data_IF_723062928712
#
_entry.id   IF_723062928712
#
_cell.length_a   1.000
_cell.length_b   1.000
_cell.length_c   1.000
_cell.angle_alpha   90.00
_cell.angle_beta   90.00
_cell.angle_gamma   90.00
#
_symmetry.space_group_name_H-M   'P 1'
#
loop_
_entity.id
_entity.type
_entity.pdbx_description
1 polymer ?
#
# COMPACT_ATOMS: atom_id res chain seq x y z
N UNK A 1 -17.42 -51.05 14.80
CA UNK A 1 -17.61 -50.75 13.16
C UNK A 1 -17.34 -49.12 12.85
N UNK A 2 -16.01 -49.06 12.78
CA UNK A 2 -16.11 -47.80 12.55
C UNK A 2 -16.39 -47.33 10.86
N UNK A 3 -17.29 -46.10 10.75
CA UNK A 3 -18.12 -45.90 9.46
C UNK A 3 -16.53 -45.37 9.20
N UNK A 4 -16.08 -45.43 7.72
CA UNK A 4 -14.49 -45.17 7.25
C UNK A 4 -15.50 -43.84 6.80
N UNK A 5 -14.38 -42.93 6.98
CA UNK A 5 -14.55 -41.14 6.46
C UNK A 5 -14.20 -40.90 5.65
N UNK A 6 -14.92 -41.30 4.32
CA UNK A 6 -14.43 -41.46 2.96
C UNK A 6 -15.27 -40.77 2.28
N UNK A 7 -15.88 -39.29 3.17
CA UNK A 7 -16.68 -38.58 2.55
C UNK A 7 -15.80 -37.26 2.06
N UNK A 8 -16.77 -36.16 1.33
CA UNK A 8 -15.83 -34.97 0.86
C UNK A 8 -15.93 -34.04 1.47
N UNK A 9 -16.85 -34.07 2.76
CA UNK A 9 -16.05 -33.30 4.53
C UNK A 9 -14.70 -33.66 4.58
N UNK A 10 -14.21 -34.74 4.51
CA UNK A 10 -12.45 -35.00 5.13
C UNK A 10 -11.88 -34.52 4.43
N UNK A 11 -11.67 -34.00 2.60
CA UNK A 11 -10.85 -34.10 1.93
C UNK A 11 -11.00 -31.96 2.14
N UNK A 12 -9.27 -31.73 1.95
CA UNK A 12 -8.69 -30.64 2.36
C UNK A 12 -9.46 -30.01 0.91
N UNK A 13 -10.12 -28.46 1.76
CA UNK A 13 -11.45 -27.43 0.94
C UNK A 13 -12.69 -28.53 0.13
N UNK A 14 -13.04 -29.35 0.66
CA UNK A 14 -14.07 -30.41 0.02
C UNK A 14 -13.75 -31.39 -1.22
N UNK A 15 -12.72 -31.48 -1.45
CA UNK A 15 -12.42 -31.98 -2.22
C UNK A 15 -12.23 -31.22 -3.94
N UNK A 16 -12.25 -29.83 -3.50
CA UNK A 16 -11.63 -29.16 -4.96
C UNK A 16 -10.18 -28.90 -5.12
N UNK A 17 -10.16 -28.94 -6.25
CA UNK A 17 -8.39 -28.55 -6.69
C UNK A 17 -8.48 -26.86 -6.40
N UNK A 18 -7.37 -26.34 -5.63
CA UNK A 18 -7.15 -25.25 -5.39
C UNK A 18 -5.67 -24.76 -5.79
N UNK A 19 -5.43 -23.72 -6.93
CA UNK A 19 -4.54 -23.26 -6.70
C UNK A 19 -4.24 -21.97 -5.63
N UNK A 20 -3.11 -21.88 -5.38
CA UNK A 20 -2.95 -20.80 -4.39
C UNK A 20 -1.66 -20.21 -5.48
N UNK A 21 -1.56 -18.76 -5.42
CA UNK A 21 -0.27 -17.70 -6.20
C UNK A 21 -0.32 -16.45 -5.37
N UNK A 22 1.32 -16.73 -5.22
CA UNK A 22 1.74 -15.46 -4.37
C UNK A 22 3.27 -15.53 -3.93
N UNK A 23 4.13 -14.56 -3.04
CA UNK A 23 5.26 -13.89 -3.58
C UNK A 23 5.16 -13.61 -1.87
N UNK A 24 6.23 -15.33 -0.80
CA UNK A 24 6.49 -14.50 0.43
C UNK A 24 7.48 -13.72 0.69
N UNK A 25 8.40 -13.38 -0.09
CA UNK A 25 9.02 -11.94 -0.02
C UNK A 25 7.67 -10.84 0.16
N UNK A 26 6.95 -10.61 -0.25
CA UNK A 26 5.71 -9.65 0.06
C UNK A 26 5.31 -9.69 1.65
N UNK A 27 5.03 -8.77 1.63
CA UNK A 27 4.13 -8.63 3.11
C UNK A 27 3.14 -9.30 3.48
N UNK A 28 3.40 -9.87 4.91
CA UNK A 28 3.03 -11.17 5.07
C UNK A 28 1.19 -10.30 5.78
N UNK A 29 0.24 -11.24 6.12
CA UNK A 29 -1.02 -10.80 6.74
C UNK A 29 -0.35 -10.02 7.85
N UNK A 30 -1.23 -8.81 8.11
CA UNK A 30 -1.51 -7.57 8.70
C UNK A 30 -2.39 -8.30 10.16
N UNK A 31 -1.55 -8.58 11.30
CA UNK A 31 -2.58 -9.16 12.48
C UNK A 31 -2.21 -8.24 13.95
N UNK A 32 -2.93 -7.36 14.14
CA UNK A 32 -3.28 -6.15 14.77
C UNK A 32 -2.46 -7.06 16.35
N UNK A 33 -1.75 -5.71 16.82
CA UNK A 33 -0.93 -6.00 18.00
C UNK A 33 -0.13 -6.97 18.00
N UNK A 34 -0.06 -8.09 17.21
CA UNK A 34 0.99 -9.31 16.82
C UNK A 34 2.25 -8.82 16.99
N UNK A 35 3.26 -9.78 17.23
CA UNK A 35 4.46 -10.18 17.42
C UNK A 35 5.01 -10.52 15.70
N UNK A 36 7.10 -10.66 16.05
CA UNK A 36 7.32 -11.25 14.75
C UNK A 36 6.18 -12.72 14.86
N UNK A 37 6.76 -13.82 15.67
CA UNK A 37 6.43 -15.09 15.98
C UNK A 37 4.45 -15.48 15.42
N UNK A 38 3.60 -14.66 15.69
CA UNK A 38 2.52 -14.92 15.54
C UNK A 38 2.42 -14.14 14.26
N UNK A 39 2.64 -13.40 13.54
CA UNK A 39 2.60 -13.19 12.31
C UNK A 39 3.51 -14.16 11.59
N UNK A 40 4.20 -14.89 11.54
CA UNK A 40 4.60 -15.65 10.56
C UNK A 40 3.81 -17.30 11.02
N UNK A 41 3.19 -17.34 12.21
CA UNK A 41 1.98 -18.24 12.51
C UNK A 41 0.67 -18.30 11.60
N UNK A 42 0.56 -16.99 11.86
CA UNK A 42 -0.66 -16.80 10.35
C UNK A 42 -0.30 -16.71 8.81
N UNK A 43 0.85 -17.28 8.72
CA UNK A 43 1.19 -17.19 7.28
C UNK A 43 1.11 -18.75 6.55
N UNK A 44 0.65 -19.05 5.52
CA UNK A 44 0.38 -20.36 4.46
C UNK A 44 0.85 -21.47 5.08
N UNK A 45 2.67 -21.31 5.44
CA UNK A 45 3.33 -22.21 5.54
C UNK A 45 3.45 -22.45 7.06
N UNK A 46 2.09 -21.91 7.79
CA UNK A 46 2.60 -22.36 8.93
C UNK A 46 1.28 -23.10 9.13
N UNK A 47 0.47 -23.18 7.92
CA UNK A 47 -1.03 -23.90 7.88
C UNK A 47 -0.77 -25.53 8.09
N UNK A 48 -1.61 -26.26 8.77
CA UNK A 48 -1.33 -27.40 9.12
C UNK A 48 -2.34 -28.44 7.89
N UNK A 49 -2.63 -27.85 6.71
CA UNK A 49 -2.58 -28.06 4.96
C UNK A 49 -1.95 -27.97 4.07
N UNK A 50 -0.34 -27.50 4.72
CA UNK A 50 0.70 -26.06 4.01
C UNK A 50 0.98 -28.31 3.21
N UNK A 51 1.15 -29.25 4.03
CA UNK A 51 1.97 -30.39 3.36
C UNK A 51 1.15 -30.97 2.15
N UNK A 52 -0.36 -30.54 2.43
CA UNK A 52 -0.95 -31.28 1.15
C UNK A 52 -1.11 -30.48 -0.22
N UNK A 53 -0.05 -29.36 0.04
CA UNK A 53 0.02 -28.26 -1.36
C UNK A 53 1.28 -29.00 -2.15
N UNK A 54 1.40 -28.78 -3.29
CA UNK A 54 2.57 -29.16 -4.31
C UNK A 54 3.03 -27.89 -4.53
N UNK A 55 4.28 -27.44 -4.65
CA UNK A 55 4.67 -26.19 -4.87
C UNK A 55 5.31 -26.03 -6.04
N UNK A 56 5.42 -25.05 -6.53
CA UNK A 56 5.77 -24.99 -8.36
C UNK A 56 6.42 -23.36 -8.31
N UNK A 57 7.86 -23.56 -8.64
CA UNK A 57 8.62 -21.99 -9.39
C UNK A 57 8.39 -21.35 -9.94
N UNK A 58 7.62 -19.94 -10.21
CA UNK A 58 8.28 -19.38 -11.50
C UNK A 58 9.38 -18.76 -11.30
N UNK A 59 10.25 -18.55 -12.21
CA UNK A 59 11.37 -18.34 -11.90
C UNK A 59 12.18 -17.14 -13.07
N UNK A 60 11.51 -16.83 -14.24
CA UNK A 60 11.09 -15.76 -15.36
C UNK A 60 10.47 -14.05 -14.60
N UNK A 61 11.08 -13.97 -14.37
CA UNK A 61 10.07 -12.34 -13.82
C UNK A 61 9.75 -11.46 -15.02
N UNK A 62 8.50 -11.71 -15.40
CA UNK A 62 7.84 -10.87 -16.40
C UNK A 62 7.58 -9.21 -16.08
N UNK A 63 8.05 -8.36 -15.36
CA UNK A 63 7.60 -7.30 -14.81
C UNK A 63 9.02 -6.49 -15.02
N UNK A 64 10.19 -6.86 -15.13
CA UNK A 64 11.45 -6.65 -15.27
C UNK A 64 11.79 -6.67 -17.13
N UNK A 65 12.02 -5.81 -17.33
CA UNK A 65 11.94 -6.09 -19.10
C UNK A 65 13.51 -5.17 -19.01
N UNK A 66 14.91 -5.43 -19.55
CA UNK A 66 15.92 -4.86 -19.70
C UNK A 66 16.90 -4.12 -18.72
N UNK A 67 18.20 -4.51 -18.62
CA UNK A 67 19.31 -3.83 -17.63
C UNK A 67 19.56 -2.96 -18.68
N UNK A 68 20.18 -1.96 -17.94
CA UNK A 68 21.29 -0.99 -18.61
C UNK A 68 22.81 -1.79 -18.49
N UNK A 69 23.97 -1.63 -19.19
CA UNK A 69 24.77 -1.81 -19.36
C UNK A 69 25.65 -1.51 -17.96
N UNK A 70 25.26 0.10 -17.87
CA UNK A 70 26.01 0.36 -16.13
C UNK A 70 25.02 0.69 -14.90
N UNK A 71 24.60 -0.29 -15.34
CA UNK A 71 23.56 -0.21 -13.49
C UNK A 71 24.22 -1.70 -12.98
N UNK A 72 24.52 -2.92 -13.41
CA UNK A 72 25.84 -3.33 -13.28
C UNK A 72 26.55 -3.22 -12.31
N UNK A 73 27.78 -2.17 -12.32
CA UNK A 73 28.50 -1.12 -11.62
C UNK A 73 28.23 -0.61 -10.93
N UNK A 74 27.30 0.33 -10.61
CA UNK A 74 26.39 0.71 -9.54
C UNK A 74 25.53 0.03 -8.65
N UNK A 75 25.26 -0.82 -8.76
CA UNK A 75 24.28 -2.15 -8.13
C UNK A 75 25.79 -2.94 -7.68
N UNK A 76 26.83 -2.95 -7.21
CA UNK A 76 27.46 -3.68 -6.80
C UNK A 76 27.71 -5.33 -7.68
N UNK A 77 27.29 -5.30 -9.56
CA UNK A 77 27.63 -6.84 -9.65
C UNK A 77 26.17 -7.57 -10.11
N UNK A 78 25.14 -6.75 -9.20
CA UNK A 78 23.53 -7.06 -9.86
C UNK A 78 23.42 -6.34 -10.94
N UNK A 79 22.39 -7.10 -11.65
CA UNK A 79 21.45 -6.55 -12.28
C UNK A 79 20.53 -6.24 -11.63
N UNK A 80 19.81 -4.99 -11.69
CA UNK A 80 18.34 -4.56 -11.17
C UNK A 80 17.02 -5.85 -10.82
N UNK A 81 17.09 -6.61 -11.81
CA UNK A 81 16.21 -7.90 -11.31
C UNK A 81 16.84 -9.07 -10.28
N UNK A 82 18.31 -8.72 -10.32
CA UNK A 82 18.70 -9.91 -9.19
C UNK A 82 19.10 -8.94 -7.75
N UNK A 83 19.48 -7.53 -7.74
CA UNK A 83 19.41 -6.68 -7.22
C UNK A 83 17.77 -6.62 -6.41
N UNK A 84 17.05 -6.63 -6.79
CA UNK A 84 15.24 -6.58 -5.74
C UNK A 84 15.10 -8.29 -5.35
N UNK A 85 15.17 -8.89 -6.09
CA UNK A 85 15.67 -10.65 -5.58
C UNK A 85 16.39 -10.76 -4.23
N UNK A 86 17.74 -10.34 -4.13
CA UNK A 86 18.20 -10.36 -3.45
C UNK A 86 18.01 -9.81 -2.24
N UNK A 87 17.66 -8.46 -2.11
CA UNK A 87 16.89 -7.70 -1.11
C UNK A 87 15.63 -8.58 -0.71
N UNK A 88 14.42 -9.09 -1.49
CA UNK A 88 13.36 -9.65 -1.10
C UNK A 88 13.66 -11.13 -0.23
N UNK A 89 15.33 -11.84 -0.63
CA UNK A 89 15.49 -13.03 0.09
C UNK A 89 16.23 -12.30 1.30
N UNK A 90 16.57 -10.87 1.66
CA UNK A 90 17.49 -10.61 2.54
C UNK A 90 18.99 -11.18 2.83
N UNK A 91 19.38 -11.16 1.61
CA UNK A 91 20.84 -11.81 0.83
C UNK A 91 22.09 -10.39 0.60
N UNK A 92 21.87 -9.17 0.73
CA UNK A 92 22.13 -7.96 0.66
C UNK A 92 23.22 -7.54 1.76
N UNK A 93 24.25 -6.76 1.51
CA UNK A 93 25.35 -6.90 3.05
C UNK A 93 24.36 -5.95 4.14
N UNK A 94 24.41 -6.42 4.95
CA UNK A 94 23.68 -5.74 6.23
C UNK A 94 24.75 -4.90 6.93
N UNK A 95 24.51 -4.23 7.60
CA UNK A 95 25.13 -3.39 9.08
C UNK A 95 24.37 -2.94 10.37
N UNK A 96 25.16 -3.13 11.17
CA UNK A 96 24.74 -2.21 12.28
C UNK A 96 24.94 -0.64 12.80
N UNK A 97 24.84 0.02 13.39
CA UNK A 97 25.04 1.33 13.56
C UNK A 97 24.93 1.35 14.87
N UNK A 98 24.13 1.00 15.96
CA UNK A 98 24.47 0.19 17.18
C UNK A 98 24.62 -0.92 17.69
N UNK A 99 25.51 -0.96 19.06
CA UNK A 99 26.33 -2.73 19.28
C UNK A 99 24.97 -3.41 19.65
N UNK A 100 24.15 -3.15 20.42
CA UNK A 100 22.93 -3.67 20.44
C UNK A 100 22.17 -4.14 19.53
N UNK A 101 21.73 -3.27 18.01
CA UNK A 101 20.98 -3.36 17.36
C UNK A 101 21.52 -4.90 16.43
N UNK A 102 20.18 -5.68 16.01
CA UNK A 102 19.95 -6.46 15.13
C UNK A 102 20.94 -5.48 13.70
N UNK A 103 21.88 -6.38 12.81
CA UNK A 103 22.29 -5.98 11.98
C UNK A 103 21.46 -5.63 10.49
N UNK A 104 20.58 -5.19 10.68
CA UNK A 104 19.13 -5.03 9.12
C UNK A 104 19.12 -4.02 8.56
N UNK A 105 20.58 -3.00 8.50
CA UNK A 105 20.64 -1.81 7.53
C UNK A 105 21.31 -2.43 6.33
N UNK A 106 20.56 -1.54 5.43
CA UNK A 106 21.10 -2.09 4.13
C UNK A 106 21.35 -0.85 3.62
N UNK A 107 22.73 -0.38 2.56
CA UNK A 107 23.27 0.39 1.88
C UNK A 107 22.22 0.65 0.13
N UNK A 108 21.40 1.50 0.02
CA UNK A 108 20.84 2.14 -0.81
C UNK A 108 21.59 2.87 -1.81
N UNK A 109 21.95 1.82 -2.88
CA UNK A 109 22.73 2.34 -4.22
C UNK A 109 22.47 4.36 -4.39
N UNK A 110 23.17 4.90 -4.45
CA UNK A 110 23.49 5.99 -5.37
C UNK A 110 22.36 6.28 -6.57
N UNK A 111 22.14 5.75 -7.69
CA UNK A 111 21.40 5.12 -8.43
C UNK A 111 19.68 5.83 -8.13
N UNK A 112 19.65 5.28 -6.57
CA UNK A 112 17.80 5.26 -6.39
C UNK A 112 17.98 6.49 -5.86
N UNK A 113 18.57 7.17 -5.01
CA UNK A 113 18.83 7.76 -4.48
C UNK A 113 18.46 9.33 -4.54
N UNK A 114 17.49 10.08 -4.56
CA UNK A 114 16.86 11.72 -4.68
C UNK A 114 18.04 12.78 -3.60
N UNK A 115 18.97 13.50 -4.80
CA UNK A 115 19.75 14.15 -3.82
C UNK A 115 18.93 15.61 -3.66
N UNK A 116 18.88 16.72 -2.61
CA UNK A 116 17.79 17.52 -2.44
C UNK A 116 18.67 18.50 -1.06
N UNK A 117 18.27 19.00 -1.18
CA UNK A 117 18.20 20.63 -0.64
C UNK A 117 17.21 21.21 0.10
N UNK A 118 17.02 21.36 1.45
CA UNK A 118 15.11 21.71 1.93
C UNK A 118 14.36 20.74 1.72
N UNK A 119 13.26 21.31 1.85
CA UNK A 119 11.90 20.17 2.00
C UNK A 119 11.96 19.10 1.37
N UNK A 120 11.61 17.93 2.19
CA UNK A 120 11.91 16.13 1.49
C UNK A 120 10.51 15.74 0.59
N UNK A 121 9.11 16.57 1.01
CA UNK A 121 8.00 16.21 0.78
C UNK A 121 8.17 16.65 -0.54
N UNK A 122 8.64 17.93 -0.74
CA UNK A 122 8.83 19.24 -2.57
C UNK A 122 9.76 18.30 -2.86
N UNK A 123 10.80 17.80 -2.30
CA UNK A 123 11.86 16.98 -3.37
C UNK A 123 11.75 15.61 -3.88
N UNK A 124 10.76 15.08 -3.20
CA UNK A 124 10.18 14.24 -3.47
C UNK A 124 9.12 13.94 -4.75
N UNK A 125 7.97 14.99 -4.24
CA UNK A 125 7.04 15.32 -5.27
C UNK A 125 7.47 15.54 -6.80
N UNK A 126 8.73 16.37 -6.74
CA UNK A 126 9.15 17.10 -8.19
C UNK A 126 10.00 15.69 -8.47
N UNK A 127 10.71 15.33 -7.85
CA UNK A 127 11.38 14.56 -8.87
C UNK A 127 10.47 13.08 -9.33
N UNK A 128 9.13 13.00 -8.86
CA UNK A 128 8.12 11.73 -9.22
C UNK A 128 7.63 12.18 -10.14
N UNK A 129 6.75 13.18 -9.68
CA UNK A 129 5.60 14.60 -10.47
C UNK A 129 6.38 15.48 -11.30
N UNK A 130 7.59 14.75 -12.21
CA UNK A 130 8.61 16.43 -13.12
C UNK A 130 7.17 17.12 -13.77
N UNK A 131 7.97 18.44 -13.96
CA UNK A 131 6.75 18.88 -14.47
C UNK A 131 5.20 19.38 -14.21
N UNK A 132 5.36 19.02 -13.10
CA UNK A 132 3.36 18.61 -12.13
C UNK A 132 2.18 19.53 -12.84
N UNK A 133 2.90 21.43 -12.96
CA UNK A 133 1.95 22.04 -13.13
C UNK A 133 1.56 22.39 -14.68
N UNK A 134 1.88 21.51 -16.15
CA UNK A 134 1.58 21.32 -17.44
C UNK A 134 1.37 20.17 -17.38
N UNK A 135 1.65 18.70 -16.83
CA UNK A 135 0.81 17.39 -16.52
C UNK A 135 0.18 16.99 -15.90
N UNK A 136 -0.24 17.49 -14.46
CA UNK A 136 -1.60 17.54 -13.83
C UNK A 136 -3.07 16.71 -14.37
N UNK A 137 -3.18 17.45 -15.57
CA UNK A 137 -4.68 16.95 -16.00
C UNK A 137 -4.33 16.02 -16.86
N UNK A 138 -3.33 15.36 -17.20
CA UNK A 138 -2.64 14.33 -18.30
C UNK A 138 -3.11 12.86 -17.47
N UNK A 139 -3.75 11.95 -18.00
CA UNK A 139 -3.77 10.61 -17.15
C UNK A 139 -2.61 9.69 -17.08
N UNK A 140 -2.37 10.21 -18.50
CA UNK A 140 -1.04 8.82 -18.80
C UNK A 140 -0.09 9.19 -18.54
N UNK A 141 -0.16 10.57 -17.80
CA UNK A 141 1.35 10.81 -17.06
C UNK A 141 0.76 10.81 -15.41
N UNK A 142 -0.31 10.38 -14.94
CA UNK A 142 -0.60 10.23 -13.63
C UNK A 142 -0.73 8.93 -12.90
N UNK A 143 -0.90 8.38 -14.37
CA UNK A 143 -1.48 6.65 -13.95
C UNK A 143 -0.13 5.93 -13.52
N UNK A 144 0.63 6.03 -14.14
CA UNK A 144 2.11 5.26 -14.12
C UNK A 144 2.66 5.70 -12.92
N UNK A 145 2.79 6.85 -12.08
CA UNK A 145 3.52 6.94 -11.24
C UNK A 145 2.79 7.44 -9.64
N UNK A 146 3.04 6.81 -8.60
CA UNK A 146 2.86 6.86 -7.42
C UNK A 146 4.09 7.27 -6.79
N UNK A 147 3.95 8.39 -5.59
CA UNK A 147 4.82 8.18 -4.18
C UNK A 147 4.35 7.04 -3.29
N UNK A 148 5.25 5.93 -2.74
CA UNK A 148 4.89 4.89 -1.19
C UNK A 148 5.63 5.69 -0.19
N UNK A 149 4.95 5.03 0.51
CA UNK A 149 5.37 5.54 1.97
C UNK A 149 5.44 3.95 3.10
N UNK A 150 5.60 3.96 4.29
CA UNK A 150 5.59 3.19 4.88
C UNK A 150 4.29 3.36 5.47
N UNK A 151 3.84 4.97 5.76
CA UNK A 151 2.57 4.67 6.75
C UNK A 151 1.38 5.93 6.33
N UNK A 152 0.19 5.89 6.72
CA UNK A 152 -0.52 6.81 5.90
C UNK A 152 -0.22 7.97 6.66
N UNK A 153 -0.36 8.67 7.81
CA UNK A 153 0.53 9.84 7.93
C UNK A 153 1.41 10.95 6.87
N UNK A 154 1.95 9.94 6.90
CA UNK A 154 2.93 10.43 5.28
C UNK A 154 2.44 10.40 4.24
N UNK A 155 1.87 9.78 3.83
CA UNK A 155 1.06 9.81 2.60
C UNK A 155 0.38 10.95 2.97
N UNK A 156 -0.62 10.33 4.16
CA UNK A 156 -1.60 12.04 4.24
C UNK A 156 -0.93 13.52 3.24
N UNK A 157 -0.16 13.85 4.18
CA UNK A 157 0.59 14.49 3.93
C UNK A 157 1.50 15.18 2.56
N UNK A 158 1.65 14.55 1.70
CA UNK A 158 2.53 14.24 0.46
C UNK A 158 0.90 14.51 -0.43
N UNK A 159 -0.23 13.81 -0.24
CA UNK A 159 -1.20 14.06 -1.02
C UNK A 159 -2.01 15.11 -0.60
N UNK A 160 -1.77 16.20 0.67
CA UNK A 160 -2.26 17.45 1.07
C UNK A 160 -1.15 18.53 0.30
N UNK A 161 -0.03 18.18 0.77
CA UNK A 161 0.89 19.24 -0.04
C UNK A 161 0.23 18.48 -1.98
N UNK A 162 0.62 18.00 -2.64
CA UNK A 162 0.01 17.72 -3.90
C UNK A 162 -1.57 17.98 -4.31
N UNK A 163 -2.16 18.66 -3.26
CA UNK A 163 -3.42 18.89 -3.47
C UNK A 163 -3.61 20.59 -3.58
N UNK A 164 -2.35 20.99 -2.76
CA UNK A 164 -2.16 22.25 -2.88
C UNK A 164 -1.51 22.62 -4.15
N UNK A 165 -0.88 22.38 -4.55
CA UNK A 165 -0.10 22.96 -5.92
C UNK A 165 -1.23 22.15 -7.59
N UNK A 166 -1.94 21.95 -7.47
CA UNK A 166 -3.45 21.46 -8.16
C UNK A 166 -4.07 22.48 -8.35
N UNK A 167 -3.96 23.36 -9.41
CA UNK A 167 -4.62 24.69 -9.76
C UNK A 167 -6.31 24.38 -9.93
N UNK A 168 -7.05 25.74 -9.98
CA UNK A 168 -8.43 25.39 -9.77
C UNK A 168 -9.13 25.41 -8.44
N UNK A 169 -10.39 25.12 -8.30
CA UNK A 169 -11.44 25.11 -7.46
C UNK A 169 -11.52 23.36 -6.55
N UNK A 170 -11.42 23.78 -5.41
CA UNK A 170 -12.00 22.69 -4.28
C UNK A 170 -12.98 22.70 -3.85
N UNK A 171 -13.84 21.37 -3.97
CA UNK A 171 -14.89 21.10 -2.94
C UNK A 171 -14.92 20.21 -1.80
N UNK A 172 -15.36 20.84 -0.95
CA UNK A 172 -15.39 20.05 0.37
C UNK A 172 -16.45 19.34 0.49
N UNK A 173 -16.30 18.21 0.61
CA UNK A 173 -17.65 17.34 1.41
C UNK A 173 -17.38 16.85 2.88
N UNK A 174 -18.22 17.45 3.75
CA UNK A 174 -18.71 16.95 4.75
C UNK A 174 -19.14 15.25 4.65
N UNK A 175 -18.64 14.97 5.93
CA UNK A 175 -19.75 13.39 6.34
C UNK A 175 -20.81 13.95 7.18
N UNK A 176 -21.48 12.87 6.93
CA UNK A 176 -22.66 12.78 7.93
C UNK A 176 -22.55 11.51 8.78
N UNK A 177 -22.13 11.70 10.16
CA UNK A 177 -21.68 10.80 11.67
C UNK A 177 -22.96 10.54 12.16
N UNK A 178 -22.56 9.10 12.87
CA UNK A 178 -23.82 8.91 13.74
C UNK A 178 -23.19 7.61 14.37
N UNK A 179 -24.05 7.37 15.37
CA UNK A 179 -23.87 6.16 16.65
C UNK A 179 -24.37 4.91 15.78
N UNK A 180 -24.36 4.16 15.78
CA UNK A 180 -25.58 2.61 15.65
C UNK A 180 -26.04 2.26 17.31
N UNK A 181 -27.28 2.82 16.81
CA UNK A 181 -28.14 2.41 18.33
C UNK A 181 -27.85 1.12 18.68
N UNK A 182 -27.22 0.24 19.57
CA UNK A 182 -27.65 -1.00 20.14
C UNK A 182 -28.78 -0.84 20.84
N UNK A 183 -28.90 -1.81 20.61
CA UNK A 183 -30.93 -1.98 21.75
C UNK A 183 -31.25 -1.85 22.57
N UNK A 184 -29.27 -2.40 23.58
CA UNK A 184 -29.65 -1.62 24.90
C UNK A 184 -29.29 -0.55 25.57
N UNK A 185 -28.48 0.41 25.07
CA UNK A 185 -28.27 1.86 25.72
C UNK A 185 -28.48 3.13 24.53
N UNK A 186 -29.47 3.23 23.92
CA UNK A 186 -29.58 4.13 23.36
C UNK A 186 -29.73 5.65 23.59
N UNK A 187 -29.92 5.71 24.67
CA UNK A 187 -30.16 7.23 25.32
C UNK A 187 -28.48 7.80 25.67
N UNK A 188 -27.93 7.36 26.38
CA UNK A 188 -26.85 7.62 26.59
C UNK A 188 -25.83 8.19 25.91
N UNK A 189 -25.64 7.19 24.98
CA UNK A 189 -24.07 7.42 24.36
C UNK A 189 -24.15 8.57 23.31
N UNK A 190 -25.21 8.90 22.48
CA UNK A 190 -25.58 10.05 22.04
C UNK A 190 -25.50 12.15 22.91
N UNK A 191 -25.54 11.09 24.27
CA UNK A 191 -25.53 12.70 24.87
C UNK A 191 -23.69 12.84 25.40
N UNK A 192 -22.67 11.46 25.70
CA UNK A 192 -21.92 11.38 25.80
C UNK A 192 -20.59 11.53 24.71
N UNK A 193 -21.47 11.45 23.42
CA UNK A 193 -20.79 11.60 21.93
C UNK A 193 -21.35 12.35 21.19
N UNK A 194 -20.82 13.97 21.75
CA UNK A 194 -21.39 14.62 20.34
C UNK A 194 -21.31 14.38 19.31
N UNK A 195 -21.81 14.93 17.88
CA UNK A 195 -21.31 14.74 16.84
C UNK A 195 -19.95 15.71 16.10
N UNK A 196 -20.03 16.71 17.38
CA UNK A 196 -18.14 17.46 16.47
C UNK A 196 -16.95 16.81 17.14
N UNK A 197 -17.38 15.97 18.04
CA UNK A 197 -16.52 14.83 18.70
C UNK A 197 -16.15 13.62 17.45
N UNK A 198 -17.30 13.20 17.49
CA UNK A 198 -17.33 12.08 16.03
C UNK A 198 -16.79 13.00 14.83
N UNK A 199 -17.05 14.11 14.10
CA UNK A 199 -16.17 14.50 13.39
C UNK A 199 -14.87 14.13 13.23
N UNK A 200 -14.15 14.91 14.49
CA UNK A 200 -12.88 14.33 14.70
C UNK A 200 -12.10 13.17 14.63
N UNK A 201 -13.22 12.06 14.14
CA UNK A 201 -12.46 10.96 14.35
C UNK A 201 -12.02 10.43 13.15
N UNK A 202 -10.78 9.90 12.67
CA UNK A 202 -9.77 9.34 11.90
C UNK A 202 -10.09 8.16 12.08
N UNK A 203 -10.16 7.17 11.19
CA UNK A 203 -9.59 5.43 10.73
C UNK A 203 -9.26 5.06 9.88
N UNK A 204 -8.21 4.17 10.18
CA UNK A 204 -7.80 3.40 8.58
C UNK A 204 -8.95 3.01 7.90
N UNK A 205 -8.82 3.07 6.15
CA UNK A 205 -9.73 2.95 5.20
C UNK A 205 -10.74 3.30 5.35
N UNK A 206 -11.20 4.45 6.27
CA UNK A 206 -12.53 5.34 6.11
C UNK A 206 -12.07 6.44 5.61
N UNK A 207 -12.69 7.49 4.82
CA UNK A 207 -12.78 8.78 4.39
C UNK A 207 -12.94 9.44 6.00
N UNK A 208 -12.07 10.65 5.27
CA UNK A 208 -12.86 11.59 6.93
C UNK A 208 -13.35 12.42 7.01
N UNK A 209 -14.36 13.28 7.82
CA UNK A 209 -14.90 13.80 8.04
C UNK A 209 -15.22 14.81 6.60
N UNK A 210 -13.95 15.66 7.32
CA UNK A 210 -13.60 16.66 5.75
C UNK A 210 -12.89 16.12 4.80
N UNK A 211 -13.40 15.79 3.42
CA UNK A 211 -13.06 15.81 1.92
C UNK A 211 -12.93 16.70 1.24
N UNK A 212 -11.87 17.15 0.66
CA UNK A 212 -11.59 18.16 -0.12
C UNK A 212 -10.80 17.92 -1.08
N UNK A 213 -11.55 17.40 -2.64
CA UNK A 213 -11.47 16.70 -3.63
C UNK A 213 -11.22 18.06 -4.90
N UNK A 214 -10.36 18.03 -6.01
CA UNK A 214 -10.10 19.30 -6.82
C UNK A 214 -10.47 18.23 -8.08
N UNK A 215 -10.96 18.99 -9.59
CA UNK A 215 -11.25 18.15 -10.81
C UNK A 215 -9.81 18.07 -10.34
N UNK A 216 -9.47 16.82 -12.12
CA UNK A 216 -8.30 16.39 -12.42
C UNK A 216 -7.44 16.22 -11.29
N UNK A 217 -7.95 15.27 -10.55
CA UNK A 217 -7.32 14.54 -9.30
C UNK A 217 -7.55 13.44 -9.44
N UNK A 218 -6.08 12.77 -9.32
CA UNK A 218 -6.24 10.97 -8.87
C UNK A 218 -6.58 10.91 -7.36
N UNK A 219 -7.79 9.40 -7.69
CA UNK A 219 -8.54 9.58 -6.11
C UNK A 219 -8.44 7.63 -6.25
N UNK A 220 -8.24 7.53 -5.53
CA UNK A 220 -8.32 5.52 -5.35
C UNK A 220 -9.90 5.50 -4.60
N UNK A 221 -10.52 4.48 -4.73
CA UNK A 221 -11.76 4.03 -4.02
C UNK A 221 -10.79 2.75 -2.40
N UNK A 222 -11.71 3.35 -1.82
CA UNK A 222 -11.04 2.45 -0.11
C UNK A 222 -11.99 1.61 0.16
N UNK A 223 -13.60 0.74 -0.85
CA UNK A 223 -14.47 -0.03 -0.58
C UNK A 223 -14.34 -0.77 -1.71
N UNK A 224 -15.07 -2.01 -2.15
CA UNK A 224 -15.44 -2.23 -3.24
C UNK A 224 -17.05 -2.41 -3.88
N UNK A 225 -17.40 -1.58 -4.64
CA UNK A 225 -18.50 -1.32 -4.97
C UNK A 225 -19.39 -1.77 -5.74
N UNK A 226 -18.44 -2.17 -7.12
CA UNK A 226 -19.21 -3.14 -8.12
C UNK A 226 -17.77 -3.78 -8.41
N UNK A 227 -16.94 -4.95 -8.36
CA UNK A 227 -15.97 -5.90 -8.66
C UNK A 227 -16.23 -6.25 -10.27
N UNK A 228 -17.47 -6.40 -10.58
CA UNK A 228 -17.83 -6.77 -11.88
C UNK A 228 -17.62 -5.24 -13.20
N UNK A 229 -17.94 -4.24 -12.33
CA UNK A 229 -16.93 -2.80 -13.41
C UNK A 229 -15.75 -2.59 -12.53
N UNK A 230 -15.10 -3.62 -12.35
CA UNK A 230 -13.74 -2.57 -11.61
C UNK A 230 -13.57 -1.95 -10.37
N UNK A 231 -14.58 -1.55 -9.91
CA UNK A 231 -14.99 -0.43 -8.48
C UNK A 231 -14.10 -1.27 -7.81
N UNK A 232 -13.23 -1.72 -7.59
CA UNK A 232 -12.66 -2.25 -6.49
C UNK A 232 -11.95 -1.25 -5.43
N UNK A 233 -11.84 -1.74 -3.93
CA UNK A 233 -10.58 -1.27 -3.05
C UNK A 233 -9.61 -1.28 -3.86
N UNK A 234 -8.41 0.24 -4.05
CA UNK A 234 -7.45 0.01 -4.39
C UNK A 234 -7.53 0.43 -5.78
N UNK A 235 -8.86 0.67 -6.23
CA UNK A 235 -8.85 0.63 -7.96
C UNK A 235 -8.89 2.69 -7.89
N UNK A 236 -7.86 3.02 -9.12
CA UNK A 236 -7.08 4.74 -9.02
C UNK A 236 -8.21 5.47 -10.06
N UNK A 237 -9.24 6.23 -10.08
CA UNK A 237 -9.51 7.13 -10.91
C UNK A 237 -9.22 8.41 -10.96
N UNK A 238 -9.37 8.62 -11.97
CA UNK A 238 -9.17 10.44 -12.58
C UNK A 238 -10.69 11.01 -12.31
N UNK A 239 -10.73 12.09 -11.53
CA UNK A 239 -11.81 13.22 -11.44
C UNK A 239 -12.11 13.96 -12.29
N UNK A 240 -12.90 13.49 -13.07
CA UNK A 240 -13.47 14.62 -14.01
C UNK A 240 -14.35 15.25 -13.60
N UNK A 241 -15.55 15.23 -12.80
CA UNK A 241 -16.33 16.33 -12.37
C UNK A 241 -17.07 15.80 -10.76
N UNK A 242 -17.04 17.45 -10.11
CA UNK A 242 -17.29 16.98 -8.84
C UNK A 242 -18.96 17.45 -8.14
N UNK A 243 -19.83 16.27 -8.35
CA UNK A 243 -21.63 16.75 -7.89
C UNK A 243 -21.12 16.92 -6.77
N UNK A 244 -22.86 17.49 -6.22
CA UNK A 244 -23.06 17.21 -4.41
C UNK A 244 -23.60 16.24 -4.58
N UNK A 245 -24.27 14.71 -5.33
CA UNK A 245 -24.17 14.13 -4.29
C UNK A 245 -23.38 12.69 -4.75
N UNK A 246 -22.34 12.90 -5.90
CA UNK A 246 -21.83 12.24 -6.96
C UNK A 246 -20.52 12.75 -7.00
N UNK A 247 -19.80 11.76 -7.70
CA UNK A 247 -17.80 12.02 -8.27
C UNK A 247 -18.17 11.24 -9.02
N UNK A 248 -17.30 12.09 -10.60
CA UNK A 248 -17.52 11.36 -11.39
C UNK A 248 -16.03 11.17 -12.12
N UNK A 249 -15.47 10.38 -12.36
CA UNK A 249 -14.45 9.86 -12.84
C UNK A 249 -13.84 8.69 -13.78
N UNK A 250 -12.62 8.62 -14.01
CA UNK A 250 -12.51 7.55 -15.42
C UNK A 250 -11.47 6.73 -14.52
N UNK A 251 -11.30 4.89 -14.43
CA UNK A 251 -10.75 4.36 -14.04
C UNK A 251 -9.12 4.37 -14.57
N UNK A 252 -8.27 4.23 -13.86
CA UNK A 252 -6.87 4.44 -14.05
C UNK A 252 -6.06 3.18 -13.76
N UNK A 253 -6.50 2.24 -15.33
CA UNK A 253 -5.53 1.02 -14.96
C UNK A 253 -6.40 -0.47 -15.29
N UNK A 254 -5.54 -1.75 -15.62
CA UNK A 254 -6.27 -2.62 -15.67
C UNK A 254 -7.63 -2.73 -16.91
N UNK A 255 -7.81 -3.72 -16.95
CA UNK A 255 -9.06 -4.30 -17.95
C UNK A 255 -9.76 -3.56 -17.94
N UNK A 256 -10.16 -2.35 -17.17
CA UNK A 256 -11.26 -1.07 -17.22
C UNK A 256 -10.71 0.38 -17.54
N UNK A 257 -9.39 0.50 -18.28
CA UNK A 257 -8.51 1.81 -18.24
C UNK A 257 -9.72 2.69 -18.82
N UNK A 258 -9.65 3.70 -18.79
CA UNK A 258 -10.35 4.84 -19.46
C UNK A 258 -12.10 4.83 -18.78
N UNK A 259 -12.27 3.55 -18.81
CA UNK A 259 -13.98 3.90 -17.88
C UNK A 259 -14.50 4.21 -17.40
N UNK A 260 -15.65 5.13 -17.86
CA UNK A 260 -16.06 6.26 -16.83
C UNK A 260 -17.46 5.66 -15.89
N UNK A 261 -17.14 6.29 -14.35
CA UNK A 261 -17.60 5.78 -13.67
C UNK A 261 -18.45 6.77 -12.43
N UNK A 262 -19.38 6.48 -11.91
CA UNK A 262 -19.90 7.50 -10.70
C UNK A 262 -20.17 6.95 -9.52
N UNK A 263 -19.22 7.33 -8.46
CA UNK A 263 -19.27 7.24 -7.44
C UNK A 263 -19.78 7.86 -6.24
N UNK A 264 -21.06 6.92 -5.57
CA UNK A 264 -21.84 7.73 -4.94
C UNK A 264 -21.48 7.74 -3.35
N UNK A 265 -22.24 8.80 -2.12
CA UNK A 265 -21.42 8.56 -1.07
C UNK A 265 -22.49 7.45 -0.23
N UNK A 266 -21.55 6.41 0.24
CA UNK A 266 -21.97 5.36 1.18
C UNK A 266 -21.79 4.94 2.81
N UNK A 267 -22.69 4.39 3.36
CA UNK A 267 -22.41 4.24 4.59
C UNK A 267 -20.94 3.05 5.07
N UNK A 268 -20.18 3.34 6.10
CA UNK A 268 -19.30 2.85 6.34
C UNK A 268 -19.52 2.96 8.51
N UNK A 269 -19.64 1.69 8.17
CA UNK A 269 -19.87 1.26 9.81
C UNK A 269 -18.20 0.85 10.31
N UNK A 270 -17.76 1.62 11.41
CA UNK A 270 -16.50 1.70 11.73
C UNK A 270 -16.28 1.20 13.77
N UNK A 271 -15.92 -0.23 13.61
CA UNK A 271 -15.87 -0.79 14.56
C UNK A 271 -14.44 -0.48 14.87
N UNK A 272 -14.35 -0.14 16.42
CA UNK A 272 -12.95 0.41 17.06
C UNK A 272 -12.59 -0.32 18.06
N UNK A 273 -11.40 -1.42 18.63
CA UNK A 273 -11.02 -1.56 20.42
C UNK A 273 -11.06 -0.42 21.07
N UNK A 274 -10.94 0.79 20.79
CA UNK A 274 -10.55 1.87 21.29
C UNK A 274 -11.84 2.66 22.07
N UNK A 275 -12.89 2.48 21.65
CA UNK A 275 -13.87 2.60 21.40
C UNK A 275 -15.17 1.92 21.59
N UNK A 276 -16.24 2.39 22.51
CA UNK A 276 -17.46 1.45 22.73
C UNK A 276 -18.23 1.18 22.47
N UNK A 277 -18.56 1.82 20.74
CA UNK A 277 -19.46 2.04 19.58
C UNK A 277 -19.32 2.11 18.61
N UNK A 278 -19.98 1.99 17.65
CA UNK A 278 -19.75 1.45 15.85
C UNK A 278 -20.15 3.06 15.47
N UNK A 279 -18.57 3.40 15.05
CA UNK A 279 -19.85 4.56 14.24
C UNK A 279 -20.10 5.16 12.70
N UNK A 280 -21.25 5.28 12.31
CA UNK A 280 -21.92 5.30 11.16
C UNK A 280 -21.19 6.86 10.41
N UNK A 281 -20.12 6.22 9.34
CA UNK A 281 -20.24 7.84 8.38
C UNK A 281 -20.21 7.82 7.15
N UNK A 282 -21.18 8.11 6.63
CA UNK A 282 -21.84 8.45 5.34
C UNK A 282 -21.43 9.77 4.63
N UNK A 283 -20.02 8.95 3.42
CA UNK A 283 -19.29 9.68 2.94
C UNK A 283 -18.83 8.96 1.79
N UNK A 284 -18.48 9.86 0.81
CA UNK A 284 -17.39 8.99 -0.52
C UNK A 284 -16.62 8.12 -0.42
N UNK A 285 -16.26 7.15 -0.87
CA UNK A 285 -15.37 6.14 -0.23
C UNK A 285 -14.21 6.53 -1.18
N UNK A 286 -13.85 7.42 -1.35
CA UNK A 286 -12.26 7.75 -1.89
C UNK A 286 -11.56 8.49 -1.14
N UNK A 287 -10.20 8.34 -1.51
CA UNK A 287 -9.17 9.34 -0.85
C UNK A 287 -8.35 10.06 -2.08
N UNK A 288 -7.58 11.16 -2.11
CA UNK A 288 -6.38 11.52 -3.07
C UNK A 288 -5.45 10.24 -3.33
N UNK A 289 -4.71 10.31 -4.38
CA UNK A 289 -3.86 8.91 -4.78
C UNK A 289 -2.72 9.65 -5.56
N UNK A 290 -1.91 10.52 -5.16
CA UNK A 290 -1.02 11.12 -5.67
C UNK A 290 0.82 9.85 -4.82
N UNK A 291 0.09 9.25 -3.56
CA UNK A 291 0.74 8.99 -2.53
C UNK A 291 -0.09 8.41 -2.40
N UNK A 292 0.86 6.41 -1.76
CA UNK A 292 -0.17 5.66 -1.51
C UNK A 292 0.58 4.75 -0.32
N UNK A 293 -0.08 3.74 0.13
CA UNK A 293 1.23 3.07 1.32
C UNK A 293 1.70 2.30 1.14
N UNK A 294 3.01 1.58 1.04
CA UNK A 294 3.30 0.57 0.54
C UNK A 294 2.89 -0.33 0.38
N UNK A 295 2.05 -1.08 1.53
CA UNK A 295 0.77 -2.35 1.08
C UNK A 295 -0.07 -2.13 0.62
N UNK A 296 -0.88 -0.87 0.16
CA UNK A 296 -1.49 -0.38 -0.98
C UNK A 296 -0.76 -0.46 -2.73
N UNK A 297 0.13 -0.49 -2.23
CA UNK A 297 0.41 -0.58 -3.97
C UNK A 297 1.15 -1.93 -4.37
N UNK A 298 1.07 -2.69 -3.05
CA UNK A 298 1.30 -4.45 -3.69
C UNK A 298 0.53 -4.92 -4.68
N UNK A 299 0.72 -5.26 -5.73
CA UNK A 299 -0.10 -6.11 -6.55
C UNK A 299 0.26 -5.11 -8.33
N UNK A 300 0.35 -3.64 -7.83
CA UNK A 300 0.48 -2.74 -8.35
C UNK A 300 1.62 -2.84 -9.79
N UNK A 301 1.40 -2.70 -10.65
CA UNK A 301 2.70 -2.08 -11.43
C UNK A 301 2.54 -0.38 -12.48
N UNK A 302 4.06 0.00 -11.95
CA UNK A 302 3.67 1.09 -12.41
C UNK A 302 5.39 1.51 -13.45
N UNK A 303 5.49 3.10 -14.22
CA UNK A 303 6.51 3.03 -14.76
C UNK A 303 7.44 4.04 -13.79
N UNK A 304 6.99 4.61 -12.53
CA UNK A 304 7.80 5.42 -12.04
C UNK A 304 7.60 5.41 -10.65
N UNK A 305 8.25 4.96 -9.47
CA UNK A 305 7.85 5.29 -8.11
C UNK A 305 8.95 5.89 -7.23
N UNK A 306 7.98 6.43 -6.69
CA UNK A 306 9.09 7.21 -5.36
C UNK A 306 9.36 6.46 -4.13
N UNK A 307 9.53 6.06 -3.30
CA UNK A 307 9.73 5.39 -1.82
C UNK A 307 10.38 6.26 -1.04
N UNK A 308 9.58 7.36 -0.39
CA UNK A 308 9.50 7.83 0.83
C UNK A 308 9.55 7.25 1.78
N UNK A 309 11.05 7.79 2.95
CA UNK A 309 11.10 6.71 4.35
C UNK A 309 11.55 8.23 4.95
N UNK A 310 10.93 8.59 5.53
CA UNK A 310 11.06 9.56 6.51
C UNK A 310 11.37 8.76 8.09
N UNK A 311 10.82 7.20 7.93
CA UNK A 311 11.04 6.41 9.05
C UNK A 311 11.59 5.33 8.35
N UNK A 312 12.78 4.33 8.73
CA UNK A 312 12.92 2.83 7.81
C UNK A 312 11.58 2.43 8.07
N UNK A 313 11.24 1.31 6.93
CA UNK A 313 10.33 0.29 7.04
C UNK A 313 9.93 -0.36 8.42
N UNK A 314 9.33 -1.15 8.63
CA UNK A 314 8.44 -1.61 10.29
C UNK A 314 8.35 -3.49 9.69
N UNK A 315 7.95 -3.43 8.86
CA UNK A 315 7.23 -4.77 8.85
C UNK A 315 7.91 -5.57 7.47
N UNK A 316 7.80 -7.09 7.65
CA UNK A 316 8.13 -8.10 6.50
C UNK A 316 8.23 -7.57 5.53
N UNK A 317 9.43 -7.96 4.38
CA UNK A 317 9.09 -7.87 2.84
C UNK A 317 8.34 -6.38 2.40
N UNK A 318 8.25 -5.46 3.57
CA UNK A 318 7.62 -4.30 3.00
C UNK A 318 8.33 -3.40 2.15
N UNK A 319 10.00 -3.16 2.57
CA UNK A 319 10.81 -2.58 1.51
C UNK A 319 10.90 -3.27 0.20
N UNK A 320 10.76 -4.12 -0.16
CA UNK A 320 10.66 -5.47 -1.42
C UNK A 320 9.38 -5.19 -2.34
N UNK A 321 8.30 -5.30 -1.25
CA UNK A 321 7.08 -4.47 -2.01
C UNK A 321 7.20 -3.20 -2.86
N UNK A 322 7.63 -2.22 -2.10
CA UNK A 322 7.35 -0.78 -2.68
C UNK A 322 8.81 -1.06 -4.09
N UNK A 323 9.50 -1.55 -3.53
CA UNK A 323 11.20 -1.46 -5.05
C UNK A 323 10.61 -2.50 -6.07
N UNK A 324 10.01 -3.75 -6.01
CA UNK A 324 9.46 -4.35 -6.72
C UNK A 324 8.13 -4.38 -7.54
N UNK A 325 7.64 -2.96 -7.49
CA UNK A 325 6.74 -2.13 -8.24
C UNK A 325 7.06 -1.34 -9.36
N UNK A 326 7.77 -1.11 -9.78
CA UNK A 326 8.57 -0.19 -10.73
C UNK A 326 9.20 -2.02 -12.34
N UNK A 327 9.32 -1.59 -13.29
CA UNK A 327 9.97 -1.96 -14.11
C UNK A 327 10.94 -1.63 -15.03
N UNK A 328 11.91 -0.64 -14.62
CA UNK A 328 13.26 -0.58 -14.36
C UNK A 328 13.92 0.25 -13.15
N UNK A 329 15.39 -0.09 -13.38
CA UNK A 329 15.87 0.98 -12.31
C UNK A 329 15.79 2.36 -12.36
N UNK A 330 15.76 3.08 -13.68
CA UNK A 330 15.82 4.31 -13.54
C UNK A 330 14.00 4.78 -13.39
N UNK A 331 13.15 3.78 -13.19
CA UNK A 331 11.85 3.70 -12.53
C UNK A 331 11.73 3.96 -11.00
N UNK A 332 12.77 3.25 -10.45
CA UNK A 332 12.88 3.82 -8.73
C UNK A 332 13.77 4.87 -8.53
N UNK A 333 13.10 5.81 -8.04
CA UNK A 333 13.77 6.64 -6.77
C UNK A 333 13.22 6.71 -5.53
N UNK A 334 13.99 7.00 -4.64
CA UNK A 334 14.58 7.11 -2.83
C UNK A 334 14.71 8.18 -2.70
N UNK A 335 13.71 8.75 -1.52
CA UNK A 335 14.01 9.17 0.10
C UNK A 335 14.35 9.10 0.91
N UNK A 336 15.09 9.10 2.01
CA UNK A 336 15.29 8.47 2.96
C UNK A 336 15.82 9.54 3.32
N UNK A 337 15.23 9.80 5.09
CA UNK A 337 15.59 10.16 6.17
C UNK A 337 16.11 9.38 7.47
N UNK A 338 17.10 9.74 7.71
CA UNK A 338 17.92 8.81 8.96
C UNK A 338 18.42 10.05 10.13
N UNK A 339 18.50 9.69 11.53
CA UNK A 339 19.25 10.39 12.63
C UNK A 339 20.48 10.88 12.02
N UNK A 340 21.19 11.80 12.34
CA UNK A 340 22.62 12.11 12.19
C UNK A 340 23.76 11.24 12.33
N UNK A 341 23.32 10.01 13.14
CA UNK A 341 24.53 8.93 13.40
C UNK A 341 24.41 7.93 12.33
N UNK A 342 23.07 8.14 11.22
CA UNK A 342 22.85 7.15 10.22
C UNK A 342 23.07 7.40 9.26
N UNK A 343 24.05 7.30 8.01
CA UNK A 343 24.02 8.16 6.71
C UNK A 343 22.50 7.88 5.01
N UNK A 344 22.08 9.03 4.90
CA UNK A 344 21.05 9.00 4.03
C UNK A 344 20.90 7.81 3.23
N UNK A 345 22.11 7.50 2.88
CA UNK A 345 21.82 6.04 1.92
C UNK A 345 21.69 4.97 2.71
N UNK A 346 21.43 4.77 3.73
CA UNK A 346 21.37 3.47 4.56
C UNK A 346 19.30 3.00 4.72
N UNK A 347 18.87 2.12 4.94
CA UNK A 347 17.14 1.96 5.58
C UNK A 347 17.49 0.40 5.85
N UNK A 348 16.55 -0.02 6.85
CA UNK A 348 16.40 -1.27 7.22
C UNK A 348 15.67 -2.12 6.24
N UNK A 349 16.28 -3.23 6.19
CA UNK A 349 15.37 -4.52 5.63
C UNK A 349 14.73 -5.41 6.12
N UNK A 350 13.77 -5.31 6.79
CA UNK A 350 12.91 -6.57 7.29
C UNK A 350 12.55 -8.03 6.37
N UNK A 351 13.30 -8.82 6.77
CA UNK A 351 13.27 -10.01 6.31
C UNK A 351 13.00 -10.71 7.18
N UNK A 352 12.00 -12.05 7.16
CA UNK A 352 11.55 -13.27 8.07
C UNK A 352 11.88 -14.35 7.54
N UNK A 353 12.98 -15.16 7.71
CA UNK A 353 13.59 -16.27 6.95
C UNK A 353 12.61 -17.35 7.71
N UNK A 354 11.88 -17.43 8.53
CA UNK A 354 10.91 -18.23 8.65
C UNK A 354 9.96 -18.44 8.28
N UNK A 355 9.34 -17.12 7.06
CA UNK A 355 8.49 -17.47 6.24
C UNK A 355 8.36 -18.25 5.32
N UNK A 356 9.69 -18.45 4.44
CA UNK A 356 9.52 -19.02 3.41
C UNK A 356 10.99 -19.53 3.20
N UNK A 357 11.16 -20.64 4.57
CA UNK A 357 12.50 -21.41 5.07
C UNK A 357 12.26 -23.15 4.29
N UNK A 358 10.53 -23.20 4.85
CA UNK A 358 10.21 -24.37 3.95
C UNK A 358 10.22 -24.68 2.66
N UNK A 359 9.91 -23.06 1.33
CA UNK A 359 9.66 -22.91 0.15
C UNK A 359 11.05 -23.28 -0.84
N UNK A 360 12.68 -22.94 0.27
CA UNK A 360 13.76 -22.48 -0.55
C UNK A 360 14.42 -24.37 -0.63
N UNK A 361 13.99 -25.17 0.04
CA UNK A 361 14.71 -26.33 0.67
C UNK A 361 13.40 -27.32 0.00
N UNK A 362 12.14 -27.38 -1.13
CA UNK A 362 12.36 -28.43 -1.49
C UNK A 362 12.13 -28.16 -3.35
#
# INVERSE_FOLDING_TARGET
>A
MGVPLNGPRYKPFGGKTILFGGDFRQTLPVITEAGREQTVDGSLTRSSLWSSFALMHLSANMRIAGSLPDERQQLHGYTFSEWVLALGNGQLKTEAFKEDSPADWIQIPELFLIQHEGNHIEAIADDIYESFDTNYMRPAYLKNRAIVAPRNATVSQINDYMMQRVPGDSKTYYSSDSLLQSTDTSSTFDECYPTEFLNTLTFNGVPNHELTLKKNTPAMLLRNLNPALGLCNGTRIMITMLGDNFIKGNIMGGSYDTDEVIIPRIVLNVENSKWPFILKRRQFPVRTCYAMTINKSQGQTLDKVGIYLPEPVFSHGQLYVGVSRVRSATGLRMLIENPAEIPNNYTRNIVFAEAFSDILTG
#
